data_IF_685067416337
#
_entry.id   IF_685067416337
#
_cell.length_a   1.000
_cell.length_b   1.000
_cell.length_c   1.000
_cell.angle_alpha   90.00
_cell.angle_beta   90.00
_cell.angle_gamma   90.00
#
_symmetry.space_group_name_H-M   'P 1'
#
loop_
_entity.id
_entity.type
_entity.pdbx_description
1 polymer ?
#
# COMPACT_ATOMS: atom_id res chain seq x y z
N UNK A 1 -12.01 8.07 16.91
CA UNK A 1 -11.23 7.19 17.80
C UNK A 1 -11.42 6.14 18.21
N UNK A 2 -10.05 5.39 18.18
CA UNK A 2 -10.21 4.16 18.63
C UNK A 2 -8.78 3.30 19.13
N UNK A 3 -8.61 2.44 20.30
CA UNK A 3 -6.91 1.67 20.34
C UNK A 3 -7.41 0.10 20.53
N UNK A 4 -6.88 -0.48 19.95
CA UNK A 4 -6.82 -2.16 19.26
C UNK A 4 -5.60 -2.41 19.43
N UNK A 5 -5.36 -3.42 20.58
CA UNK A 5 -4.04 -4.43 21.29
C UNK A 5 -4.74 -5.47 19.75
N UNK A 6 -3.31 -5.54 18.84
CA UNK A 6 -2.94 -6.50 18.35
C UNK A 6 -1.81 -7.44 18.82
N UNK A 7 -2.33 -8.45 19.54
CA UNK A 7 -1.81 -9.60 20.09
C UNK A 7 -1.10 -10.33 19.33
N UNK A 8 -1.24 -10.48 17.78
CA UNK A 8 -0.45 -11.62 16.99
C UNK A 8 0.81 -10.60 16.63
N UNK A 9 1.01 -9.55 17.00
CA UNK A 9 2.25 -8.66 16.66
C UNK A 9 2.46 -7.67 17.53
N UNK A 10 1.85 -8.28 18.65
CA UNK A 10 2.22 -7.00 19.90
C UNK A 10 2.27 -6.40 19.69
N UNK A 11 1.20 -5.56 18.89
CA UNK A 11 1.24 -3.66 18.25
C UNK A 11 0.02 -3.17 19.13
N UNK A 12 0.03 -1.86 19.25
CA UNK A 12 -0.97 -1.20 19.79
C UNK A 12 -1.43 -0.43 18.37
N UNK A 13 -2.27 -0.58 18.09
CA UNK A 13 -3.02 0.43 16.99
C UNK A 13 -3.86 1.69 17.61
N UNK A 14 -3.54 2.88 16.82
CA UNK A 14 -4.08 3.96 17.52
C UNK A 14 -4.82 4.80 16.37
N UNK A 15 -6.35 4.48 16.47
CA UNK A 15 -6.51 5.25 15.46
C UNK A 15 -7.26 6.25 15.74
N UNK A 16 -7.00 7.00 14.95
CA UNK A 16 -7.84 8.72 15.49
C UNK A 16 -8.79 9.06 13.83
N UNK A 17 -10.22 9.93 14.35
CA UNK A 17 -10.87 10.15 13.74
C UNK A 17 -10.79 11.70 12.53
N UNK A 18 -12.14 11.62 12.17
CA UNK A 18 -11.73 12.90 11.07
C UNK A 18 -10.90 14.07 11.59
N UNK A 19 -10.83 14.42 12.77
CA UNK A 19 -10.09 15.90 13.66
C UNK A 19 -8.52 15.10 13.01
N UNK A 20 -8.19 14.44 12.55
CA UNK A 20 -7.11 14.16 12.22
C UNK A 20 -6.93 13.51 10.60
N UNK A 21 -7.69 13.91 10.14
CA UNK A 21 -8.02 13.06 8.43
C UNK A 21 -8.33 11.34 8.71
N UNK A 22 -8.58 10.73 9.64
CA UNK A 22 -8.70 9.69 10.15
C UNK A 22 -7.59 8.28 9.96
N UNK A 23 -6.51 9.06 10.27
CA UNK A 23 -5.15 8.29 10.27
C UNK A 23 -4.83 7.65 11.64
N UNK A 24 -4.53 6.33 11.34
CA UNK A 24 -3.85 4.90 12.05
C UNK A 24 -2.11 5.65 12.52
N UNK A 25 -1.49 5.25 13.86
CA UNK A 25 -0.80 4.76 14.28
C UNK A 25 -0.47 3.75 14.83
N UNK A 26 0.82 2.71 14.23
CA UNK A 26 1.46 1.58 15.33
C UNK A 26 2.28 1.53 16.04
N UNK A 27 1.98 1.08 17.21
CA UNK A 27 3.14 1.77 18.32
C UNK A 27 3.58 -0.21 18.51
N UNK A 28 4.59 -0.61 18.36
CA UNK A 28 5.31 -1.42 19.23
C UNK A 28 5.43 -1.81 20.63
N UNK A 29 5.18 -2.47 21.35
CA UNK A 29 4.99 -2.78 23.04
C UNK A 29 6.26 -3.32 23.11
N UNK A 30 7.30 -2.70 24.06
CA UNK A 30 8.44 -3.33 24.14
C UNK A 30 8.00 -4.59 25.28
N UNK A 31 8.07 -5.77 25.51
CA UNK A 31 7.80 -6.80 26.39
C UNK A 31 8.20 -6.53 27.47
N UNK A 32 9.39 -6.22 27.56
CA UNK A 32 10.39 -5.97 29.25
C UNK A 32 9.91 -4.92 29.39
N UNK A 33 9.92 -3.60 28.60
CA UNK A 33 10.46 -2.27 29.72
C UNK A 33 9.11 -1.53 29.56
N UNK A 34 8.03 -2.59 28.79
CA UNK A 34 6.25 -1.91 28.64
C UNK A 34 6.84 -0.17 27.30
N UNK A 35 7.36 -0.14 27.05
CA UNK A 35 7.45 1.30 26.65
C UNK A 35 7.04 0.76 24.67
N UNK A 36 5.83 2.13 24.46
CA UNK A 36 5.76 2.59 23.10
C UNK A 36 6.96 3.16 22.07
N UNK A 37 7.18 2.29 21.35
CA UNK A 37 7.80 2.85 20.27
C UNK A 37 6.83 2.77 18.76
N UNK A 38 6.63 4.44 17.98
CA UNK A 38 5.81 4.34 17.06
C UNK A 38 7.21 3.66 15.85
N UNK A 39 6.04 2.91 14.85
CA UNK A 39 6.66 1.96 14.24
C UNK A 39 6.00 2.69 12.57
N UNK A 40 4.88 2.52 12.45
CA UNK A 40 3.72 3.16 11.65
C UNK A 40 2.66 3.80 11.66
N UNK A 41 2.41 4.79 10.05
CA UNK A 41 1.25 5.36 10.05
C UNK A 41 0.85 5.20 8.74
N UNK A 42 -0.49 5.18 9.01
CA UNK A 42 -1.47 4.78 7.90
C UNK A 42 -2.46 5.90 7.42
N UNK A 43 -2.45 6.10 6.23
CA UNK A 43 -3.33 6.82 5.84
C UNK A 43 -5.02 6.00 6.11
N UNK A 44 -6.11 6.53 6.31
CA UNK A 44 -7.06 5.74 6.49
C UNK A 44 -7.47 4.92 5.12
N UNK A 45 -8.06 4.17 4.72
CA UNK A 45 -8.82 3.45 3.43
C UNK A 45 -9.27 4.26 2.48
N UNK A 46 -8.78 5.00 1.05
CA UNK A 46 -9.16 5.57 -0.13
C UNK A 46 -10.63 5.62 -0.24
N UNK A 47 -10.90 4.15 0.26
CA UNK A 47 -13.05 4.63 -0.11
C UNK A 47 -13.26 4.95 0.91
N UNK A 48 -12.99 5.00 2.17
CA UNK A 48 -13.44 5.34 3.71
C UNK A 48 -13.81 6.64 3.25
N UNK A 49 -14.75 7.40 3.83
CA UNK A 49 -14.54 8.87 3.85
C UNK A 49 -13.77 9.43 4.97
N UNK A 50 -13.67 10.25 5.20
CA UNK A 50 -13.22 11.49 6.52
C UNK A 50 -14.52 11.53 7.80
N UNK A 51 -14.44 10.34 8.65
CA UNK A 51 -15.69 10.49 9.63
C UNK A 51 -15.55 10.61 10.66
N UNK A 52 -16.29 10.63 11.71
CA UNK A 52 -16.17 10.19 12.81
C UNK A 52 -15.94 8.97 13.67
N UNK A 53 -15.14 8.27 13.65
CA UNK A 53 -14.77 7.01 14.02
C UNK A 53 -14.66 6.75 15.56
N UNK A 54 -15.57 6.15 16.37
CA UNK A 54 -15.88 5.70 17.48
C UNK A 54 -15.40 4.30 18.21
N UNK A 55 -14.97 3.22 17.19
CA UNK A 55 -14.15 1.80 17.31
C UNK A 55 -13.26 1.67 16.75
N UNK A 56 -12.35 0.86 17.01
CA UNK A 56 -11.69 0.06 15.83
C UNK A 56 -11.45 -1.43 16.32
N UNK A 57 -11.06 -2.66 15.49
CA UNK A 57 -10.54 -3.85 15.62
C UNK A 57 -10.55 -4.36 14.69
N UNK A 58 -9.73 -5.57 15.15
CA UNK A 58 -8.66 -6.58 13.97
C UNK A 58 -9.30 -7.75 14.30
N UNK A 59 -9.21 -8.52 13.04
CA UNK A 59 -9.29 -9.79 12.97
C UNK A 59 -7.98 -10.73 13.31
N UNK A 60 -7.86 -11.52 13.85
CA UNK A 60 -6.95 -12.70 14.50
C UNK A 60 -6.07 -13.33 13.20
N UNK A 61 -5.06 -13.78 13.39
CA UNK A 61 -4.30 -13.72 12.65
C UNK A 61 -4.89 -14.82 11.71
N UNK A 62 -5.45 -15.80 12.17
CA UNK A 62 -5.88 -17.01 11.13
C UNK A 62 -7.17 -16.46 10.23
N UNK A 63 -7.04 -15.46 10.09
CA UNK A 63 -7.85 -14.77 8.72
C UNK A 63 -7.08 -14.21 7.78
N UNK A 64 -5.67 -14.21 8.14
CA UNK A 64 -4.52 -13.48 7.44
C UNK A 64 -4.94 -14.23 5.90
N UNK A 65 -4.86 -12.94 5.18
CA UNK A 65 -4.69 -13.41 3.54
C UNK A 65 -3.67 -13.04 2.53
N UNK A 66 -2.85 -13.25 1.77
CA UNK A 66 -2.00 -12.41 1.05
C UNK A 66 -1.45 -10.98 2.16
N UNK A 67 -0.80 -11.50 3.26
CA UNK A 67 -0.47 -10.53 4.30
C UNK A 67 -1.45 -9.31 4.77
N UNK A 68 -2.85 -9.62 4.69
CA UNK A 68 -3.81 -8.81 5.45
C UNK A 68 -4.92 -9.37 5.95
N UNK A 69 -4.96 -8.92 6.47
CA UNK A 69 -6.34 -9.23 8.07
C UNK A 69 -7.54 -8.47 7.89
N UNK A 70 -8.52 -8.81 8.30
CA UNK A 70 -9.78 -7.47 8.32
C UNK A 70 -9.62 -6.68 9.21
N UNK A 71 -9.93 -5.29 9.31
CA UNK A 71 -10.29 -4.61 10.09
C UNK A 71 -11.11 -3.95 10.12
N UNK A 72 -11.91 -3.29 11.05
CA UNK A 72 -13.24 -2.82 11.08
C UNK A 72 -13.59 -1.42 12.05
N UNK A 73 -13.96 -0.45 11.55
CA UNK A 73 -14.52 0.97 12.02
C UNK A 73 -15.83 0.81 12.78
N UNK A 74 -15.86 1.85 13.55
CA UNK A 74 -17.68 1.94 13.87
C UNK A 74 -17.43 3.47 13.44
N UNK A 75 -18.88 3.81 12.59
CA UNK A 75 -19.38 4.98 12.51
C UNK A 75 -20.27 4.94 13.11
N UNK A 76 -20.42 6.38 14.11
CA UNK A 76 -21.21 7.11 15.30
C UNK A 76 -22.05 7.59 13.97
N UNK A 77 -22.03 8.35 13.25
CA UNK A 77 -22.77 9.18 12.36
C UNK A 77 -23.85 8.46 11.86
N UNK A 78 -23.01 7.19 11.34
CA UNK A 78 -23.85 6.35 10.54
C UNK A 78 -23.92 6.80 8.87
N UNK A 79 -23.10 7.14 8.45
CA UNK A 79 -22.86 8.35 7.22
C UNK A 79 -22.71 7.08 6.27
N UNK A 80 -24.07 7.68 5.20
CA UNK A 80 -24.71 6.86 4.23
C UNK A 80 -24.86 5.86 4.56
N UNK A 81 -25.75 5.74 5.73
CA UNK A 81 -26.69 4.79 6.77
C UNK A 81 -25.42 3.42 6.61
N UNK A 82 -24.21 3.70 7.36
CA UNK A 82 -23.37 2.83 7.92
C UNK A 82 -22.97 3.10 8.72
N UNK A 83 -23.24 1.82 10.03
CA UNK A 83 -22.72 2.30 11.31
C UNK A 83 -21.14 1.40 11.27
N UNK A 84 -20.99 0.37 10.78
CA UNK A 84 -19.38 -0.12 10.43
C UNK A 84 -19.17 -0.06 9.31
N UNK A 85 -17.76 0.08 9.03
CA UNK A 85 -16.92 -0.40 7.74
C UNK A 85 -15.34 -0.67 8.07
N UNK A 86 -15.36 -1.69 6.85
CA UNK A 86 -14.57 -2.68 6.96
C UNK A 86 -12.96 -2.66 6.14
N UNK A 87 -12.10 -2.71 6.25
CA UNK A 87 -10.68 -2.20 5.51
C UNK A 87 -9.84 -3.53 6.13
N UNK A 88 -8.47 -3.24 5.78
CA UNK A 88 -7.75 -4.61 5.74
C UNK A 88 -6.64 -4.02 6.27
N UNK A 89 -5.87 -4.29 7.88
CA UNK A 89 -4.68 -4.58 8.11
C UNK A 89 -3.54 -5.71 7.78
N UNK A 90 -2.32 -4.70 7.98
CA UNK A 90 -0.89 -5.93 7.52
C UNK A 90 -0.59 -7.04 8.63
N UNK A 91 -0.42 -8.28 8.24
CA UNK A 91 0.12 -9.44 9.30
C UNK A 91 0.90 -9.61 9.54
N UNK A 92 1.82 -8.30 9.45
CA UNK A 92 3.92 -8.74 9.23
C UNK A 92 3.55 -7.49 10.08
N UNK A 93 4.59 -7.32 10.58
CA UNK A 93 5.75 -6.05 11.11
C UNK A 93 6.19 -5.01 9.84
N UNK A 94 6.49 -6.04 8.74
CA UNK A 94 7.50 -5.44 7.70
C UNK A 94 6.37 -4.96 7.00
N UNK A 95 6.49 -3.47 6.98
CA UNK A 95 5.84 -2.67 5.74
C UNK A 95 6.39 -3.51 4.59
N UNK A 96 5.67 -3.87 3.65
CA UNK A 96 6.29 -4.25 2.39
C UNK A 96 6.71 -3.01 1.49
N UNK A 97 7.75 -2.71 0.87
CA UNK A 97 7.73 -1.10 0.70
C UNK A 97 6.90 -1.44 -1.18
N UNK A 98 7.30 -0.24 -1.06
CA UNK A 98 5.89 0.17 -2.25
C UNK A 98 6.47 -0.45 -3.34
N UNK A 99 5.47 -0.88 -4.19
CA UNK A 99 5.78 -2.00 -5.12
C UNK A 99 7.02 -1.15 -6.06
N UNK A 100 7.91 -1.87 -6.24
CA UNK A 100 9.02 -1.01 -6.34
C UNK A 100 8.71 -1.09 -8.17
N UNK A 101 8.14 -0.08 -8.98
CA UNK A 101 7.69 -0.32 -10.61
C UNK A 101 9.65 -0.09 -11.01
N UNK A 102 9.99 -1.39 -11.71
CA UNK A 102 10.60 -1.31 -12.40
C UNK A 102 11.14 0.18 -13.10
N UNK A 103 11.47 1.05 -12.75
CA UNK A 103 12.55 2.21 -13.02
C UNK A 103 12.94 1.46 -15.04
N UNK A 104 12.45 1.23 -15.94
CA UNK A 104 12.91 1.05 -17.09
C UNK A 104 13.84 2.57 -17.31
N UNK A 105 15.41 2.67 -17.26
CA UNK A 105 16.14 3.25 -17.41
C UNK A 105 16.43 3.18 -19.23
N UNK A 106 15.26 4.46 -18.90
CA UNK A 106 15.27 5.03 -20.72
C UNK A 106 16.69 5.79 -21.18
N UNK A 107 17.55 6.35 -20.20
CA UNK A 107 18.68 6.72 -19.88
C UNK A 107 20.16 5.34 -20.40
N UNK A 108 19.83 4.05 -20.23
CA UNK A 108 21.00 3.04 -20.07
C UNK A 108 21.01 2.48 -21.61
N UNK A 109 20.44 2.74 -22.54
CA UNK A 109 20.43 2.44 -23.96
C UNK A 109 21.90 3.00 -24.17
N UNK A 110 23.14 2.31 -24.17
CA UNK A 110 24.45 2.41 -24.80
C UNK A 110 24.15 3.19 -26.33
N UNK A 111 24.90 4.33 -26.80
CA UNK A 111 24.84 4.80 -27.88
C UNK A 111 25.49 3.21 -28.55
N UNK A 112 25.93 2.45 -28.68
CA UNK A 112 26.03 0.76 -29.40
C UNK A 112 24.91 0.57 -29.85
N UNK A 113 23.38 0.55 -29.15
CA UNK A 113 22.06 -0.15 -29.06
C UNK A 113 21.05 0.62 -29.71
N UNK A 114 21.54 2.41 -29.42
CA UNK A 114 20.82 3.23 -30.41
C UNK A 114 21.61 2.87 -32.13
N UNK A 115 22.76 2.78 -31.84
CA UNK A 115 23.08 2.59 -33.24
C UNK A 115 22.52 1.50 -33.94
N UNK A 116 22.83 0.39 -33.18
CA UNK A 116 22.32 -1.29 -33.97
C UNK A 116 20.71 -1.32 -34.04
N UNK A 117 20.08 -0.46 -33.48
CA UNK A 117 18.54 -0.60 -33.82
C UNK A 117 18.21 0.46 -35.12
N UNK A 118 19.55 1.92 -35.21
CA UNK A 118 19.04 2.36 -36.23
C UNK A 118 19.33 1.75 -37.58
N UNK A 119 20.16 1.36 -37.56
CA UNK A 119 21.05 0.13 -38.74
C UNK A 119 19.81 -1.04 -38.96
N UNK A 120 19.58 -1.56 -37.98
CA UNK A 120 18.41 -2.39 -38.40
C UNK A 120 17.23 -1.78 -39.33
N UNK A 121 16.69 -0.90 -38.69
CA UNK A 121 15.12 -0.30 -39.02
C UNK A 121 15.85 0.46 -40.22
N UNK A 122 17.29 0.92 -40.97
CA UNK A 122 17.43 1.39 -42.22
C UNK A 122 17.60 -0.01 -43.27
N UNK A 123 18.19 -1.21 -42.86
CA UNK A 123 17.89 -2.20 -43.25
C UNK A 123 17.20 -3.08 -43.80
N UNK A 124 15.79 -2.44 -43.28
CA UNK A 124 14.63 -3.38 -43.35
C UNK A 124 14.26 -2.45 -43.86
N UNK A 125 14.11 -0.98 -43.72
CA UNK A 125 13.52 0.00 -44.92
C UNK A 125 14.30 -0.30 -46.55
N UNK A 126 15.37 -0.27 -46.59
CA UNK A 126 16.24 -0.53 -47.70
C UNK A 126 16.17 -2.08 -48.32
N UNK A 127 15.70 -2.93 -47.92
CA UNK A 127 15.01 -4.21 -48.41
C UNK A 127 13.55 -4.35 -48.77
N UNK A 128 12.77 -3.25 -48.09
CA UNK A 128 11.34 -2.67 -48.51
C UNK A 128 11.47 -2.03 -49.94
N UNK A 129 12.37 -1.10 -49.84
CA UNK A 129 12.35 -0.41 -51.07
C UNK A 129 13.18 -0.95 -52.29
N UNK A 130 14.36 -1.99 -52.09
CA UNK A 130 14.81 -2.82 -52.73
C UNK A 130 13.67 -4.08 -53.76
N UNK A 131 12.60 -4.64 -53.08
CA UNK A 131 11.64 -4.89 -53.41
C UNK A 131 10.62 -4.78 -54.38
N UNK A 132 10.96 -3.19 -55.24
CA UNK A 132 9.47 -2.73 -55.98
C UNK A 132 10.49 -2.21 -56.81
N UNK A 133 11.55 -2.76 -57.49
CA UNK A 133 11.56 -2.88 -58.68
C UNK A 133 11.71 -4.04 -59.93
N UNK A 134 10.52 -4.33 -59.67
CA UNK A 134 10.56 -5.30 -60.93
C UNK A 134 8.90 -4.92 -62.12
#
# INVERSE_FOLDING_TARGET
MGTEFDQDLNNLWVVCDDGCAGRSAVFNVDAVTKKFTSTNMYERPASMPNINNEGFAIAAATECVDNRKPAFWADDANTAGYSLRSGNVPCSNTVMPPPVVPEFPLGALSAAAVTLLALGALWVLRRRNSGVAA
#
